data_IF_183744466225
#
_entry.id   IF_183744466225
#
_cell.length_a   1.000
_cell.length_b   1.000
_cell.length_c   1.000
_cell.angle_alpha   90.00
_cell.angle_beta   90.00
_cell.angle_gamma   90.00
#
_symmetry.space_group_name_H-M   'P 1'
#
loop_
_entity.id
_entity.type
_entity.pdbx_description
1 polymer ?
#
# COMPACT_ATOMS: atom_id res chain seq x y z
N UNK A 1 12.87 -4.67 -15.32
CA UNK A 1 12.30 -5.24 -13.67
C UNK A 1 11.28 -5.99 -14.20
N UNK A 2 11.48 -7.19 -13.87
CA UNK A 2 9.92 -8.19 -14.31
C UNK A 2 8.64 -7.96 -13.11
N UNK A 3 7.70 -7.76 -13.04
CA UNK A 3 6.55 -7.50 -12.39
C UNK A 3 6.84 -8.56 -11.20
N UNK A 4 6.47 -8.54 -9.96
CA UNK A 4 6.27 -9.48 -9.17
C UNK A 4 4.50 -9.85 -8.42
N UNK A 5 4.01 -10.98 -9.03
CA UNK A 5 3.08 -11.32 -8.20
C UNK A 5 2.61 -10.89 -7.17
N UNK A 6 1.78 -10.64 -6.70
CA UNK A 6 0.87 -10.49 -5.07
C UNK A 6 1.71 -11.14 -4.02
N UNK A 7 1.40 -12.71 -4.66
CA UNK A 7 1.57 -13.74 -4.14
C UNK A 7 3.81 -13.60 -3.45
N UNK A 8 4.16 -13.42 -4.41
CA UNK A 8 5.86 -13.01 -3.91
C UNK A 8 5.99 -12.35 -3.40
N UNK A 9 5.18 -11.21 -3.58
CA UNK A 9 5.74 -9.71 -2.68
C UNK A 9 5.46 -10.11 -1.39
N UNK A 10 4.40 -11.05 -1.16
CA UNK A 10 3.97 -11.09 0.15
C UNK A 10 4.40 -12.10 0.44
N UNK A 11 5.22 -13.47 -0.16
CA UNK A 11 5.98 -14.12 0.35
C UNK A 11 7.52 -13.83 1.10
N UNK A 12 7.88 -13.05 0.25
CA UNK A 12 9.09 -12.27 0.44
C UNK A 12 9.10 -11.51 1.57
N UNK A 13 7.99 -10.55 1.75
CA UNK A 13 7.57 -9.96 3.05
C UNK A 13 7.90 -10.65 4.53
N UNK A 14 6.97 -12.24 4.30
CA UNK A 14 6.65 -12.86 5.27
C UNK A 14 8.00 -13.20 6.00
N UNK A 15 9.10 -13.97 5.03
CA UNK A 15 10.54 -13.96 5.53
C UNK A 15 11.62 -12.79 5.72
N UNK A 16 10.98 -11.99 5.60
CA UNK A 16 11.85 -10.65 5.87
C UNK A 16 11.26 -10.67 7.82
N UNK A 17 10.23 -10.52 7.44
CA UNK A 17 9.11 -10.52 8.98
C UNK A 17 9.56 -11.30 9.79
N UNK A 18 10.04 -12.72 9.40
CA UNK A 18 10.27 -13.94 10.54
C UNK A 18 11.83 -13.62 10.90
N UNK A 19 12.27 -12.81 9.89
CA UNK A 19 14.15 -12.76 10.44
C UNK A 19 14.21 -11.48 11.28
N UNK A 20 13.45 -10.67 11.21
CA UNK A 20 12.91 -9.63 12.09
C UNK A 20 13.05 -10.26 13.43
N UNK A 21 11.92 -10.91 13.18
CA UNK A 21 11.59 -11.72 14.73
C UNK A 21 12.30 -11.83 15.73
N UNK A 22 13.13 -12.53 14.73
CA UNK A 22 14.33 -13.81 15.23
C UNK A 22 15.23 -12.64 15.99
N UNK A 23 15.69 -11.69 16.41
CA UNK A 23 16.44 -10.72 16.79
C UNK A 23 16.11 -10.44 18.24
N UNK A 24 16.55 -10.25 19.21
CA UNK A 24 16.27 -9.76 20.51
C UNK A 24 15.99 -8.19 20.13
N UNK A 25 16.84 -7.43 19.46
CA UNK A 25 16.43 -5.91 19.45
C UNK A 25 16.89 -5.29 17.66
N UNK A 26 15.84 -4.88 17.35
CA UNK A 26 15.88 -4.02 15.99
C UNK A 26 16.65 -2.66 16.40
N UNK A 27 17.69 -2.41 15.44
CA UNK A 27 18.61 -1.55 16.11
C UNK A 27 18.51 -0.10 14.68
N UNK A 28 18.81 0.58 14.69
CA UNK A 28 18.28 1.99 13.43
C UNK A 28 19.42 1.40 12.24
N UNK A 29 20.49 0.86 12.02
CA UNK A 29 21.00 0.33 11.41
C UNK A 29 20.19 -0.95 10.64
N UNK A 30 20.09 -1.91 11.38
CA UNK A 30 18.90 -3.18 10.55
C UNK A 30 17.46 -2.90 10.27
N UNK A 31 17.43 -1.16 10.64
CA UNK A 31 16.03 -0.82 10.38
C UNK A 31 16.58 -0.14 8.39
N UNK A 32 17.40 0.56 8.94
CA UNK A 32 17.97 1.01 7.17
C UNK A 32 18.65 -0.16 6.12
N UNK A 33 18.70 -1.19 6.46
CA UNK A 33 18.87 -2.43 5.85
C UNK A 33 18.04 -3.30 5.45
N UNK A 34 16.64 -2.81 5.51
CA UNK A 34 15.92 -3.57 5.53
C UNK A 34 14.93 -2.88 3.91
N UNK A 35 14.38 -3.93 3.05
CA UNK A 35 14.02 -3.29 1.89
C UNK A 35 12.94 -2.77 1.95
N UNK A 36 13.01 -1.98 0.88
CA UNK A 36 11.53 -1.05 0.75
C UNK A 36 10.24 -2.16 -0.16
N UNK A 37 9.16 -1.46 0.44
CA UNK A 37 8.16 -2.59 0.08
C UNK A 37 7.75 -2.10 -1.52
N UNK A 38 7.35 -2.97 -2.25
CA UNK A 38 7.08 -2.50 -3.44
C UNK A 38 5.34 -2.78 -3.27
N UNK A 39 4.73 -2.21 -4.00
CA UNK A 39 3.04 -2.30 -3.90
C UNK A 39 2.66 -2.92 -4.56
N UNK A 40 1.56 -3.77 -4.20
CA UNK A 40 0.98 -5.19 -5.05
C UNK A 40 0.32 -4.60 -6.06
N UNK A 41 0.46 -5.03 -7.23
CA UNK A 41 -0.56 -4.39 -8.30
C UNK A 41 -0.99 -5.31 -9.67
N UNK A 42 -2.34 -5.17 -9.94
CA UNK A 42 -3.04 -5.61 -11.24
C UNK A 42 -1.70 -6.26 -12.33
N UNK A 43 -1.42 -7.34 -12.40
CA UNK A 43 -1.03 -7.93 -14.22
C UNK A 43 -0.96 -6.65 -15.05
N UNK A 44 0.24 -6.44 -15.55
CA UNK A 44 0.67 -5.29 -16.41
C UNK A 44 -0.55 -5.29 -17.67
N UNK A 45 -0.60 -6.52 -18.08
CA UNK A 45 -1.81 -7.03 -19.27
C UNK A 45 -3.09 -6.53 -19.11
N UNK A 46 -3.61 -7.28 -17.52
CA UNK A 46 -4.77 -7.37 -17.20
C UNK A 46 -5.23 -5.77 -17.20
N UNK A 47 -4.34 -5.41 -16.62
CA UNK A 47 -4.88 -3.91 -16.31
C UNK A 47 -5.28 -3.03 -17.20
N UNK A 48 -4.71 -3.03 -18.33
CA UNK A 48 -5.56 -2.21 -19.54
C UNK A 48 -6.64 -2.97 -20.25
N UNK A 49 -6.98 -3.68 -19.58
CA UNK A 49 -8.38 -4.34 -19.77
C UNK A 49 -9.71 -4.15 -19.30
N UNK A 50 -9.30 -3.78 -18.33
CA UNK A 50 -10.53 -3.15 -16.95
C UNK A 50 -10.39 -1.70 -16.80
N UNK A 51 -11.03 -1.54 -15.73
CA UNK A 51 -11.18 -0.14 -15.10
C UNK A 51 -11.60 0.03 -13.22
N UNK A 52 -10.74 -1.12 -12.91
CA UNK A 52 -10.69 -1.47 -11.67
C UNK A 52 -9.19 -0.50 -10.98
N UNK A 53 -9.31 -0.63 -9.69
CA UNK A 53 -7.96 0.30 -9.13
C UNK A 53 -6.71 -0.57 -9.19
N UNK A 54 -5.61 -0.26 -9.54
CA UNK A 54 -4.49 -0.82 -10.15
C UNK A 54 -3.79 -1.42 -9.17
N UNK A 55 -3.68 -0.86 -7.90
CA UNK A 55 -2.87 -1.58 -6.76
C UNK A 55 -3.88 -1.87 -5.64
N UNK A 56 -3.24 -2.76 -5.00
CA UNK A 56 -4.09 -3.48 -4.03
C UNK A 56 -3.88 -3.35 -2.97
N UNK A 57 -3.09 -2.52 -2.41
CA UNK A 57 -2.44 -1.84 -1.16
C UNK A 57 -1.50 -3.17 -0.50
N UNK A 58 -1.05 -2.72 0.55
CA UNK A 58 -0.13 -3.46 0.98
C UNK A 58 -0.90 -4.72 1.72
N UNK A 59 0.26 -5.69 1.91
CA UNK A 59 -0.53 -7.03 2.40
C UNK A 59 0.04 -6.60 4.36
N UNK A 60 -0.86 -7.22 5.38
CA UNK A 60 -0.14 -7.23 6.61
C UNK A 60 1.56 -7.38 7.01
N UNK A 61 2.28 -8.19 6.44
CA UNK A 61 3.20 -8.72 6.42
C UNK A 61 4.46 -7.72 5.69
N UNK A 62 3.81 -7.06 4.59
CA UNK A 62 4.60 -5.89 3.95
C UNK A 62 4.38 -4.60 4.56
N UNK A 63 3.00 -4.62 5.37
CA UNK A 63 3.00 -3.13 6.64
C UNK A 63 3.69 -3.55 7.40
N UNK A 64 3.81 -4.59 8.14
CA UNK A 64 4.95 -4.86 9.33
C UNK A 64 6.39 -4.66 8.78
N UNK A 65 6.40 -5.16 7.71
CA UNK A 65 8.32 -4.96 7.29
C UNK A 65 8.54 -3.13 7.03
N UNK A 66 7.84 -2.76 6.07
CA UNK A 66 7.85 -1.29 6.04
C UNK A 66 7.43 -0.22 6.97
N UNK A 67 6.96 -1.01 8.34
CA UNK A 67 6.63 0.05 9.05
C UNK A 67 7.78 0.13 10.19
N UNK A 68 8.11 -1.01 10.09
CA UNK A 68 9.87 -1.34 10.84
C UNK A 68 11.09 -0.61 9.48
N UNK A 69 10.84 -0.22 8.39
CA UNK A 69 11.95 0.62 8.69
C UNK A 69 11.97 2.31 9.10
N UNK A 70 10.79 2.56 9.41
CA UNK A 70 10.69 4.23 10.57
C UNK A 70 11.84 3.94 11.65
N UNK A 71 12.90 4.95 11.94
CA UNK A 71 13.71 5.20 12.49
C UNK A 71 13.06 5.86 14.36
N UNK A 72 11.75 6.16 13.95
CA UNK A 72 11.24 6.86 15.17
C UNK A 72 11.64 8.29 15.69
N UNK A 73 12.08 9.01 14.62
CA UNK A 73 12.92 10.56 14.78
C UNK A 73 11.96 10.95 16.04
N UNK A 74 12.72 11.52 17.40
CA UNK A 74 12.27 12.44 18.20
C UNK A 74 11.88 13.98 17.61
N UNK A 75 12.51 14.38 16.36
CA UNK A 75 12.23 15.29 16.08
C UNK A 75 11.19 15.57 14.43
N UNK A 76 10.74 13.97 14.38
CA UNK A 76 10.00 13.59 13.37
C UNK A 76 9.48 14.77 11.84
N UNK A 77 10.82 14.80 10.85
CA UNK A 77 10.92 15.73 10.05
C UNK A 77 9.74 16.07 8.82
N UNK A 78 9.54 14.20 9.06
CA UNK A 78 8.05 13.90 8.32
C UNK A 78 6.52 14.28 8.81
N UNK A 79 6.32 14.88 10.34
CA UNK A 79 5.24 15.48 10.22
C UNK A 79 5.61 17.08 10.07
N UNK A 80 6.42 17.41 9.82
CA UNK A 80 6.15 18.72 9.66
C UNK A 80 5.97 18.88 7.91
N UNK A 81 6.17 17.73 7.05
CA UNK A 81 6.17 17.47 5.83
C UNK A 81 5.00 17.61 5.37
N UNK A 82 3.61 17.09 6.93
CA UNK A 82 2.69 16.59 6.73
C UNK A 82 2.02 17.94 6.38
N UNK A 83 0.81 18.31 5.70
CA UNK A 83 -0.16 19.39 5.74
C UNK A 83 -1.14 19.33 6.55
N UNK A 84 -1.65 18.41 7.49
CA UNK A 84 -2.56 18.47 8.33
C UNK A 84 -1.88 17.77 9.73
N UNK A 85 -0.32 17.55 9.49
CA UNK A 85 0.19 17.21 10.59
C UNK A 85 0.14 16.03 11.58
N UNK A 86 -0.08 14.69 10.69
CA UNK A 86 -0.67 13.74 11.25
C UNK A 86 0.77 13.46 11.58
N UNK A 87 0.50 12.19 13.20
CA UNK A 87 1.75 11.89 14.03
C UNK A 87 2.27 10.86 13.11
N UNK A 88 2.68 11.31 12.56
CA UNK A 88 3.54 9.88 11.72
C UNK A 88 4.23 8.95 12.51
N UNK A 89 5.35 9.33 13.23
CA UNK A 89 6.27 8.04 13.98
C UNK A 89 4.90 7.10 14.86
N UNK A 90 4.24 8.06 15.59
CA UNK A 90 3.07 7.16 16.21
C UNK A 90 2.22 6.52 15.75
N UNK A 91 1.21 6.72 14.27
CA UNK A 91 0.95 5.48 13.83
C UNK A 91 1.63 4.40 13.37
N UNK A 92 3.08 4.83 12.69
CA UNK A 92 3.68 3.36 12.25
C UNK A 92 4.09 2.82 13.07
N UNK A 93 4.57 3.14 14.42
CA UNK A 93 4.52 2.40 15.38
C UNK A 93 3.45 1.22 15.78
N UNK A 94 1.96 1.90 15.46
CA UNK A 94 1.23 0.79 16.05
C UNK A 94 1.18 -0.21 14.70
N UNK A 95 1.68 0.77 13.65
CA UNK A 95 1.26 -0.45 12.68
C UNK A 95 2.42 -2.04 12.89
N UNK A 96 3.72 -1.31 12.87
CA UNK A 96 4.34 -2.34 13.45
C UNK A 96 4.54 -3.02 14.70
N UNK A 97 3.81 -2.64 15.87
CA UNK A 97 3.38 -3.73 17.02
C UNK A 97 1.94 -4.39 16.16
N UNK A 98 1.53 -4.18 15.16
CA UNK A 98 -0.07 -4.81 15.07
C UNK A 98 -1.34 -4.32 15.59
N UNK A 99 -1.15 -2.87 15.84
CA UNK A 99 -2.42 -2.53 16.45
C UNK A 99 -2.85 -1.43 15.62
N UNK A 100 -3.51 -2.25 14.19
CA UNK A 100 -4.18 -1.29 13.20
C UNK A 100 -5.13 -0.19 13.78
N UNK A 101 -6.32 -0.61 14.79
CA UNK A 101 -7.33 0.39 15.20
C UNK A 101 -6.43 1.71 15.89
N UNK A 102 -5.75 1.29 16.89
CA UNK A 102 -4.48 2.62 17.24
C UNK A 102 -4.06 3.73 16.60
N UNK A 103 -3.26 2.71 15.29
CA UNK A 103 -2.59 3.37 14.16
C UNK A 103 -3.94 4.23 13.80
N UNK A 104 -5.34 4.06 13.26
CA UNK A 104 -6.08 4.21 12.62
C UNK A 104 -6.53 5.52 13.27
N UNK A 105 -6.84 5.48 14.61
CA UNK A 105 -7.16 6.88 15.68
C UNK A 105 -6.45 7.61 15.59
N UNK A 106 -4.71 7.43 15.64
CA UNK A 106 -4.06 8.91 15.31
C UNK A 106 -4.13 9.48 14.41
N UNK A 107 -3.94 8.86 13.12
CA UNK A 107 -4.45 9.18 11.90
C UNK A 107 -5.66 9.88 11.78
N UNK A 108 -6.42 9.74 12.33
CA UNK A 108 -7.78 10.68 12.24
C UNK A 108 -7.94 11.48 13.24
N UNK A 109 -6.88 11.36 14.53
CA UNK A 109 -6.87 13.19 15.02
C UNK A 109 -6.64 14.31 14.24
N UNK A 110 -5.94 14.64 13.08
CA UNK A 110 -5.77 15.89 12.36
C UNK A 110 -5.96 15.19 11.28
N UNK A 111 -6.12 13.70 10.54
CA UNK A 111 -6.86 13.67 9.05
C UNK A 111 -8.19 12.43 9.05
N UNK A 112 -9.17 13.46 8.13
CA UNK A 112 -10.68 12.99 8.09
C UNK A 112 -10.54 12.43 6.76
N UNK A 113 -9.99 12.14 5.94
CA UNK A 113 -9.77 11.55 4.82
C UNK A 113 -8.59 10.56 4.34
N UNK A 114 -8.06 9.52 5.43
CA UNK A 114 -6.53 9.07 5.24
C UNK A 114 -6.80 7.97 4.19
N UNK A 115 -7.94 7.27 3.77
CA UNK A 115 -8.07 6.37 2.41
C UNK A 115 -8.17 7.39 1.08
N UNK A 116 -8.05 8.62 1.02
CA UNK A 116 -7.93 9.44 0.01
C UNK A 116 -6.86 9.85 -0.09
N UNK A 117 -6.17 10.50 1.09
CA UNK A 117 -4.80 10.69 1.61
C UNK A 117 -3.76 9.67 0.93
N UNK A 118 -3.87 8.80 1.71
CA UNK A 118 -3.03 7.01 1.53
C UNK A 118 -2.80 7.12 0.03
N UNK A 119 -3.90 7.42 -1.13
CA UNK A 119 -3.81 7.38 -2.30
C UNK A 119 -3.86 8.70 -3.64
N UNK A 120 -3.53 9.35 -2.95
CA UNK A 120 -3.41 11.13 -3.80
C UNK A 120 -2.75 12.27 -3.02
N UNK A 121 -1.86 12.15 -1.90
CA UNK A 121 -1.32 13.12 -1.66
C UNK A 121 -0.02 12.88 -2.25
N UNK A 122 0.69 14.06 -2.97
CA UNK A 122 2.39 13.72 -3.45
C UNK A 122 2.81 13.73 -2.21
N UNK A 123 3.44 12.46 -1.38
CA UNK A 123 3.81 12.48 -0.77
C UNK A 123 5.42 12.32 -0.83
N UNK A 124 5.60 11.89 -1.84
CA UNK A 124 6.99 12.46 -2.52
C UNK A 124 7.79 14.10 -2.24
N UNK A 125 6.83 15.02 -2.40
CA UNK A 125 7.36 16.28 -2.56
C UNK A 125 6.62 17.00 -1.15
N UNK A 126 6.42 16.28 0.11
CA UNK A 126 5.55 16.43 1.30
C UNK A 126 6.50 15.73 2.38
N UNK A 127 5.74 14.46 3.25
CA UNK A 127 6.01 13.89 4.30
C UNK A 127 7.43 12.62 3.97
N UNK A 128 7.06 12.40 2.88
CA UNK A 128 8.59 11.64 2.20
C UNK A 128 9.89 12.07 1.95
N UNK A 129 9.68 13.44 1.02
CA UNK A 129 10.49 14.50 0.94
C UNK A 129 11.88 14.29 2.43
N UNK A 130 10.83 14.69 3.67
CA UNK A 130 11.71 14.90 4.61
C UNK A 130 12.21 13.45 5.50
N UNK A 131 11.42 12.29 5.22
CA UNK A 131 12.10 11.11 5.55
C UNK A 131 13.65 11.32 6.19
N UNK A 132 13.72 10.74 6.94
CA UNK A 132 15.36 10.53 7.78
C UNK A 132 15.71 9.52 7.04
N UNK A 133 15.17 8.26 7.19
CA UNK A 133 15.91 7.37 6.08
C UNK A 133 16.10 7.23 4.92
N UNK A 134 15.17 8.11 3.95
CA UNK A 134 15.51 8.67 2.44
C UNK A 134 16.83 9.68 2.48
N UNK A 135 16.85 10.34 3.39
CA UNK A 135 18.51 11.41 3.77
C UNK A 135 19.74 10.13 4.58
N UNK A 136 19.46 9.26 4.62
CA UNK A 136 20.68 8.29 5.58
C UNK A 136 20.77 7.86 4.31
N UNK A 137 20.12 6.94 3.43
CA UNK A 137 20.54 6.20 2.48
C UNK A 137 20.52 7.44 1.20
N UNK A 138 20.58 8.67 1.39
CA UNK A 138 21.29 9.36 0.12
C UNK A 138 19.84 9.27 -1.18
N UNK A 139 18.70 8.61 -0.66
CA UNK A 139 17.96 8.33 -2.02
C UNK A 139 16.80 8.70 -0.91
N UNK A 140 16.13 10.16 -1.84
CA UNK A 140 14.63 10.10 -1.27
C UNK A 140 13.54 9.23 -1.40
N UNK A 141 13.82 8.31 -2.67
CA UNK A 141 12.48 7.54 -3.19
C UNK A 141 13.13 6.14 -2.13
N UNK A 142 14.03 6.29 -1.52
CA UNK A 142 14.29 5.22 -0.46
C UNK A 142 13.41 5.41 0.73
N UNK A 143 12.88 6.68 1.25
CA UNK A 143 12.14 6.70 2.09
C UNK A 143 10.83 5.91 2.10
N UNK A 144 10.69 5.68 3.97
CA UNK A 144 9.08 4.93 4.20
C UNK A 144 8.01 5.59 3.29
N UNK A 145 7.71 4.14 2.97
CA UNK A 145 6.47 4.57 1.83
C UNK A 145 5.35 4.57 3.14
N UNK A 146 5.31 6.11 3.88
CA UNK A 146 3.91 6.52 4.61
C UNK A 146 2.65 6.69 4.19
N UNK A 147 2.30 6.96 2.75
CA UNK A 147 1.63 7.09 2.24
C UNK A 147 0.38 5.65 2.04
N UNK A 148 1.56 4.75 1.73
CA UNK A 148 0.97 3.00 1.42
C UNK A 148 0.61 2.85 2.63
N UNK A 149 1.48 3.16 4.23
CA UNK A 149 1.13 2.74 5.19
C UNK A 149 -0.10 3.31 5.63
N UNK A 150 -0.52 4.50 5.26
CA UNK A 150 -1.71 5.73 5.64
C UNK A 150 -2.52 4.68 4.77
N UNK A 151 -2.71 4.45 3.88
CA UNK A 151 -3.34 3.47 2.71
C UNK A 151 -3.80 2.44 3.67
N UNK A 152 -2.81 1.53 3.86
CA UNK A 152 -3.30 0.44 4.34
C UNK A 152 -3.94 0.11 5.77
N UNK A 153 -3.58 1.38 6.73
CA UNK A 153 -4.47 0.87 7.92
C UNK A 153 -5.78 2.29 7.48
N UNK A 154 -5.87 2.88 6.73
CA UNK A 154 -7.43 3.32 6.16
C UNK A 154 -8.70 2.00 5.35
N UNK A 155 -7.33 1.04 4.99
CA UNK A 155 -8.33 0.21 4.37
C UNK A 155 -8.77 -0.83 5.08
N UNK A 156 -7.93 -1.01 5.74
CA UNK A 156 -8.04 -2.16 7.41
C UNK A 156 -9.33 -1.51 7.96
N UNK A 157 -9.81 -0.15 7.99
CA UNK A 157 -10.53 0.25 9.05
C UNK A 157 -11.73 0.26 8.47
N UNK A 158 -11.86 0.34 6.82
CA UNK A 158 -13.09 0.07 5.88
C UNK A 158 -12.96 -1.38 5.73
N UNK A 159 -12.45 -2.24 6.09
CA UNK A 159 -12.79 -3.62 5.80
C UNK A 159 -12.20 -4.41 4.69
N UNK A 160 -11.35 -3.63 3.36
CA UNK A 160 -11.41 -3.72 2.41
C UNK A 160 -10.00 -4.60 2.48
N UNK A 161 -8.80 -4.33 3.42
CA UNK A 161 -7.90 -5.14 3.86
C UNK A 161 -8.07 -6.40 3.84
N UNK A 162 -7.11 -7.06 3.45
CA UNK A 162 -6.91 -8.76 3.51
C UNK A 162 -8.04 -9.53 2.71
N UNK A 163 -8.14 -8.63 1.52
CA UNK A 163 -8.47 -9.71 0.19
C UNK A 163 -7.52 -10.79 -0.01
N UNK A 164 -8.22 -11.85 -0.07
CA UNK A 164 -7.54 -13.14 -0.20
C UNK A 164 -7.30 -12.92 -1.96
N UNK A 165 -6.26 -13.63 -2.34
CA UNK A 165 -6.48 -14.25 -3.76
C UNK A 165 -7.51 -14.26 -4.20
N UNK A 166 -8.12 -15.36 -3.73
CA UNK A 166 -9.36 -15.43 -4.46
C UNK A 166 -10.17 -14.25 -4.20
N UNK A 167 -10.38 -13.39 -3.39
CA UNK A 167 -11.35 -12.43 -3.40
C UNK A 167 -10.78 -11.32 -4.09
N UNK A 168 -9.57 -10.98 -4.51
CA UNK A 168 -8.85 -9.93 -5.50
C UNK A 168 -9.05 -10.56 -6.80
N UNK A 169 -9.45 -12.30 -7.36
CA UNK A 169 -10.04 -12.72 -8.67
C UNK A 169 -11.35 -12.57 -8.40
N UNK A 170 -12.17 -12.99 -7.82
CA UNK A 170 -13.25 -12.56 -8.05
C UNK A 170 -14.04 -11.40 -8.08
N UNK A 171 -13.23 -10.18 -7.56
CA UNK A 171 -13.59 -8.94 -7.99
C UNK A 171 -12.80 -8.43 -9.11
N UNK A 172 -11.89 -8.88 -9.49
CA UNK A 172 -11.05 -8.93 -10.63
C UNK A 172 -10.68 -10.13 -11.45
N UNK A 173 -11.68 -10.37 -11.92
CA UNK A 173 -11.54 -11.60 -13.12
C UNK A 173 -10.97 -11.26 -13.90
N UNK A 174 -9.78 -11.72 -14.17
CA UNK A 174 -8.78 -11.59 -16.02
C UNK A 174 -9.81 -12.43 -16.69
N UNK A 175 -9.62 -11.50 -17.68
CA UNK A 175 -10.56 -12.01 -19.29
C UNK A 175 -10.06 -12.93 -19.56
N UNK A 176 -10.92 -13.70 -19.80
CA UNK A 176 -10.23 -15.33 -20.32
C UNK A 176 -9.35 -15.86 -21.45
N UNK A 177 -9.18 -14.37 -22.15
CA UNK A 177 -8.13 -14.14 -22.92
C UNK A 177 -6.44 -14.23 -22.19
N UNK A 178 -6.61 -13.79 -21.04
CA UNK A 178 -5.26 -13.76 -19.91
C UNK A 178 -5.27 -15.22 -19.68
N UNK A 179 -5.81 -16.14 -19.91
CA UNK A 179 -5.50 -17.37 -19.14
C UNK A 179 -5.32 -18.42 -19.95
N UNK A 180 -4.67 -18.10 -20.86
CA UNK A 180 -4.41 -18.95 -21.81
C UNK A 180 -2.98 -18.46 -22.68
N UNK A 181 -1.71 -19.17 -22.46
CA UNK A 181 -0.59 -19.17 -23.00
C UNK A 181 -0.39 -17.51 -23.91
N UNK A 182 1.08 -17.23 -23.62
CA UNK A 182 1.57 -16.00 -24.44
C UNK A 182 1.68 -15.74 -25.85
N UNK A 183 0.54 -15.86 -26.24
CA UNK A 183 0.46 -15.43 -27.95
C UNK A 183 -0.39 -14.46 -28.60
N UNK A 184 0.34 -13.26 -28.45
CA UNK A 184 -0.38 -12.30 -29.09
C UNK A 184 -0.58 -12.31 -30.90
N UNK A 185 -1.65 -12.85 -31.41
CA UNK A 185 -2.35 -12.39 -32.40
C UNK A 185 -3.11 -11.03 -32.61
N UNK A 186 -2.11 -10.34 -33.07
CA UNK A 186 -2.88 -8.79 -33.25
C UNK A 186 -3.82 -9.10 -34.42
N UNK A 187 -5.23 -9.62 -34.05
CA UNK A 187 -6.44 -9.32 -34.82
C UNK A 187 -8.09 -9.65 -33.66
N UNK A 188 -8.20 -8.70 -33.67
CA UNK A 188 -9.75 -8.85 -32.96
C UNK A 188 -9.82 -6.98 -31.82
N UNK A 189 -9.98 -6.14 -32.89
CA UNK A 189 -10.97 -4.84 -32.54
C UNK A 189 -12.14 -5.44 -32.35
N UNK A 190 -12.84 -5.79 -31.27
CA UNK A 190 -13.93 -5.79 -31.20
C UNK A 190 -14.86 -5.38 -30.62
N UNK A 191 -15.98 -4.06 -30.78
CA UNK A 191 -16.25 -3.41 -29.95
C UNK A 191 -17.05 -3.38 -28.83
N UNK A 192 -16.45 -2.91 -27.77
CA UNK A 192 -16.96 -3.06 -26.28
C UNK A 192 -18.86 -2.17 -26.29
N UNK A 193 -19.72 -2.57 -26.73
CA UNK A 193 -21.18 -1.76 -26.69
C UNK A 193 -21.16 -3.16 -25.12
N UNK A 194 -21.35 -3.00 -24.06
CA UNK A 194 -21.90 -3.59 -23.16
C UNK A 194 -22.25 -2.62 -21.89
N UNK A 195 -23.17 -1.67 -22.34
CA UNK A 195 -23.82 -0.61 -21.03
C UNK A 195 -23.75 -1.84 -19.77
N UNK A 196 -23.08 -1.57 -19.11
CA UNK A 196 -23.93 -2.01 -17.76
C UNK A 196 -23.88 -0.74 -16.62
N UNK A 197 -25.46 -0.78 -16.82
CA UNK A 197 -25.84 -0.13 -15.71
C UNK A 197 -25.63 -0.48 -14.18
N UNK A 198 -25.07 0.15 -13.78
CA UNK A 198 -24.48 0.64 -11.98
C UNK A 198 -26.08 1.15 -11.60
N UNK A 199 -27.26 0.41 -11.06
CA UNK A 199 -28.04 0.93 -10.17
C UNK A 199 -27.15 1.75 -8.94
N UNK A 200 -26.80 3.23 -8.95
CA UNK A 200 -27.02 4.18 -7.89
C UNK A 200 -27.48 3.85 -6.34
N UNK A 201 -27.87 3.36 -5.24
CA UNK A 201 -28.46 3.14 -4.25
C UNK A 201 -29.65 4.24 -4.07
N UNK A 202 -30.97 4.38 -4.18
CA UNK A 202 -31.36 5.27 -3.81
C UNK A 202 -31.63 6.30 -2.62
N UNK A 203 -31.06 7.37 -2.86
CA UNK A 203 -30.95 7.94 -1.37
C UNK A 203 -32.18 8.91 -1.59
N UNK A 204 -32.93 8.63 -0.02
CA UNK A 204 -34.07 8.71 0.70
C UNK A 204 -33.81 10.01 0.90
N UNK A 205 -34.96 11.49 0.83
CA UNK A 205 -34.51 12.40 1.33
C UNK A 205 -34.99 12.62 2.54
N UNK A 206 -34.82 13.16 3.41
CA UNK A 206 -35.06 13.54 5.06
C UNK A 206 -36.21 14.15 5.51
#
# INVERSE_FOLDING_TARGET
MSHKSPAELRSDAAKVLEELQSLEKIRNKDRLALPQQDMPSQDPVARGQNMYEVTYGYFEEQAKVEAERCLQCRNAPCVKGCPVRIDIPRFIKHISEGDYEGSLAVIKETSLLPSICGRVCPQENQCQEYCTVGKSLKDKFKSVSIGRLERFVADWGAGITGLSEEKLAEENPLPPSARADGGIDGSGATALTGSVKRALPEVKPA
#
